data_IF_941300580008
#
_entry.id   IF_941300580008
#
_cell.length_a   1.000
_cell.length_b   1.000
_cell.length_c   1.000
_cell.angle_alpha   90.00
_cell.angle_beta   90.00
_cell.angle_gamma   90.00
#
_symmetry.space_group_name_H-M   'P 1'
#
loop_
_entity.id
_entity.type
_entity.pdbx_description
1 polymer ?
#
# COMPACT_ATOMS: atom_id res chain seq x y z
N UNK A 1 20.30 -4.58 -0.52
CA UNK A 1 20.55 -3.01 0.49
C UNK A 1 19.48 -2.42 0.30
N UNK A 2 18.46 -1.83 -0.52
CA UNK A 2 17.12 -0.69 -0.91
C UNK A 2 16.61 -1.01 0.69
N UNK A 3 16.11 -2.31 0.39
CA UNK A 3 15.11 -2.54 1.63
C UNK A 3 15.52 -2.51 3.02
N UNK A 4 17.11 -2.89 3.39
CA UNK A 4 17.62 -2.32 4.65
C UNK A 4 17.53 -0.67 5.00
N UNK A 5 17.83 0.17 3.57
CA UNK A 5 17.96 1.28 3.81
C UNK A 5 16.24 2.13 4.07
N UNK A 6 15.50 1.62 3.13
CA UNK A 6 14.31 1.79 4.19
C UNK A 6 13.43 1.73 4.92
N UNK A 7 13.85 0.32 6.17
CA UNK A 7 13.83 -0.53 7.01
C UNK A 7 14.58 0.77 8.06
N UNK A 8 15.84 1.27 8.11
CA UNK A 8 16.38 2.01 8.43
C UNK A 8 15.80 3.38 8.95
N UNK A 9 14.93 3.84 7.99
CA UNK A 9 14.22 4.97 7.72
C UNK A 9 12.97 5.32 8.28
N UNK A 10 12.07 4.14 8.98
CA UNK A 10 11.06 4.06 9.90
C UNK A 10 11.43 4.28 11.56
N UNK A 11 10.66 4.83 11.92
CA UNK A 11 10.79 5.55 13.34
C UNK A 11 10.70 4.34 14.23
N UNK A 12 11.24 4.46 15.70
CA UNK A 12 11.17 3.39 16.49
C UNK A 12 10.03 3.13 16.77
N UNK A 13 9.03 3.71 16.39
CA UNK A 13 7.36 2.76 17.15
C UNK A 13 7.26 2.05 15.70
N UNK A 14 7.39 2.76 14.93
CA UNK A 14 6.94 2.25 13.37
C UNK A 14 7.28 0.49 13.43
N UNK A 15 6.12 0.18 12.92
CA UNK A 15 6.31 -1.75 12.97
C UNK A 15 6.11 -2.36 11.81
N UNK A 16 6.65 -3.30 11.07
CA UNK A 16 6.99 -3.16 9.83
C UNK A 16 6.78 -5.21 9.86
N UNK A 17 5.86 -5.56 8.66
CA UNK A 17 5.98 -7.18 8.63
C UNK A 17 6.19 -7.50 7.10
N UNK A 18 6.66 -8.54 6.86
CA UNK A 18 7.55 -9.09 5.39
C UNK A 18 6.77 -10.15 5.22
N UNK A 19 6.06 -10.26 3.85
CA UNK A 19 4.61 -10.86 2.96
C UNK A 19 5.67 -11.27 2.06
N UNK A 20 5.77 -12.54 1.62
CA UNK A 20 6.49 -13.31 0.82
C UNK A 20 5.11 -13.35 -0.09
N UNK A 21 5.11 -13.19 -1.80
CA UNK A 21 3.80 -13.69 -2.08
C UNK A 21 4.57 -15.21 -3.38
N UNK A 22 3.93 -16.04 -3.20
CA UNK A 22 4.33 -17.39 -3.82
C UNK A 22 2.78 -17.97 -4.55
N UNK A 23 2.34 -18.84 -4.76
CA UNK A 23 1.18 -19.56 -4.64
C UNK A 23 0.42 -19.36 -3.61
N UNK A 24 0.96 -18.43 -2.37
CA UNK A 24 0.44 -18.19 -1.34
C UNK A 24 1.01 -16.92 -0.57
N UNK A 25 0.37 -16.11 0.77
CA UNK A 25 1.02 -15.14 1.01
C UNK A 25 1.51 -15.46 2.23
N UNK A 26 2.72 -15.45 2.59
CA UNK A 26 3.34 -16.21 3.40
C UNK A 26 4.29 -15.13 4.29
N UNK A 27 4.06 -15.14 5.89
CA UNK A 27 4.31 -13.93 6.28
C UNK A 27 5.22 -14.58 6.84
N UNK A 28 6.96 -14.05 6.36
CA UNK A 28 7.93 -14.42 6.31
C UNK A 28 9.09 -13.62 7.40
N UNK A 29 8.30 -12.37 7.92
CA UNK A 29 8.62 -11.99 9.56
C UNK A 29 7.55 -11.26 9.85
N UNK A 30 6.81 -11.88 11.03
CA UNK A 30 5.58 -10.95 11.87
C UNK A 30 5.81 -9.66 12.20
N UNK A 31 4.94 -8.98 12.02
CA UNK A 31 4.32 -7.56 12.53
C UNK A 31 5.57 -7.01 13.89
N UNK A 32 6.57 -6.57 13.75
CA UNK A 32 7.80 -6.03 14.78
C UNK A 32 8.47 -4.57 14.50
N UNK A 33 9.06 -4.26 15.50
CA UNK A 33 9.73 -3.47 15.39
C UNK A 33 11.13 -3.38 15.11
N UNK A 34 11.41 -5.30 15.18
CA UNK A 34 12.51 -6.05 15.09
C UNK A 34 13.12 -5.38 13.75
N UNK A 35 13.95 -4.48 13.15
CA UNK A 35 14.41 -4.28 11.66
C UNK A 35 15.80 -5.54 11.42
N UNK A 36 16.11 -5.60 12.50
CA UNK A 36 17.13 -6.86 12.34
C UNK A 36 16.59 -8.20 11.85
N UNK A 37 15.27 -8.58 12.13
CA UNK A 37 14.66 -9.76 11.74
C UNK A 37 13.90 -9.41 10.43
N UNK A 38 13.68 -8.53 10.29
CA UNK A 38 12.78 -7.78 8.70
C UNK A 38 13.63 -7.93 7.82
N UNK A 39 14.92 -7.40 7.93
CA UNK A 39 16.22 -7.23 6.73
C UNK A 39 17.04 -9.07 6.83
N UNK A 40 16.98 -9.59 7.47
CA UNK A 40 16.97 -11.10 7.24
C UNK A 40 16.09 -11.59 6.62
N UNK A 41 15.07 -11.29 6.48
CA UNK A 41 13.94 -12.42 6.34
C UNK A 41 13.83 -11.65 4.78
N UNK A 42 13.53 -10.52 4.32
CA UNK A 42 13.53 -9.71 2.77
C UNK A 42 15.06 -10.26 2.33
N UNK A 43 16.18 -10.24 3.03
CA UNK A 43 17.55 -10.66 2.44
C UNK A 43 17.95 -12.61 2.10
N UNK A 44 16.58 -13.09 2.57
CA UNK A 44 16.35 -14.87 2.42
C UNK A 44 15.18 -15.14 1.30
N UNK A 45 14.72 -14.20 0.72
CA UNK A 45 13.38 -14.67 -0.40
C UNK A 45 14.42 -15.42 -1.54
N UNK A 46 13.96 -16.20 -1.82
CA UNK A 46 14.14 -16.89 -3.15
C UNK A 46 13.05 -16.64 -4.09
N UNK A 47 13.92 -16.56 -5.44
CA UNK A 47 12.74 -16.41 -6.64
C UNK A 47 11.74 -17.66 -7.21
N UNK A 48 10.52 -17.20 -6.87
CA UNK A 48 9.71 -18.10 -7.14
C UNK A 48 8.82 -17.87 -7.95
N UNK A 49 8.46 -19.29 -8.60
CA UNK A 49 7.80 -19.29 -10.16
C UNK A 49 6.07 -19.26 -10.24
N UNK A 50 5.67 -18.88 -8.84
CA UNK A 50 4.31 -18.34 -8.72
C UNK A 50 3.75 -17.61 -8.28
N UNK A 51 2.23 -16.51 -8.55
CA UNK A 51 2.40 -15.20 -7.95
C UNK A 51 0.65 -15.09 -8.05
N UNK A 52 0.29 -15.27 -6.68
CA UNK A 52 -0.77 -15.01 -6.13
C UNK A 52 -1.25 -13.60 -5.95
N UNK A 53 -0.78 -12.43 -6.34
CA UNK A 53 -0.49 -11.29 -6.05
C UNK A 53 -1.94 -10.61 -5.71
N UNK A 54 -3.39 -11.09 -6.18
CA UNK A 54 -4.12 -10.30 -5.38
C UNK A 54 -4.93 -11.26 -4.43
N UNK A 55 -4.46 -12.40 -4.25
CA UNK A 55 -4.87 -13.08 -2.87
C UNK A 55 -4.07 -12.42 -1.80
N UNK A 56 -2.88 -12.08 -1.96
CA UNK A 56 -1.74 -11.56 -1.13
C UNK A 56 -2.23 -10.29 -1.04
N UNK A 57 -2.54 -9.49 -1.41
CA UNK A 57 -2.90 -7.68 -1.30
C UNK A 57 -4.17 -7.86 -0.15
N UNK A 58 -4.97 -8.61 -0.69
CA UNK A 58 -6.05 -9.24 0.08
C UNK A 58 -5.75 -9.66 1.76
N UNK A 59 -4.70 -10.64 1.53
CA UNK A 59 -4.78 -11.09 2.80
C UNK A 59 -3.34 -10.05 3.83
N UNK A 60 -3.15 -9.31 3.45
CA UNK A 60 -2.43 -8.35 3.76
C UNK A 60 -3.06 -7.01 3.93
N UNK A 61 -3.81 -6.57 4.04
CA UNK A 61 -4.87 -5.73 3.90
C UNK A 61 -5.69 -6.18 4.75
N UNK A 62 -5.88 -7.15 5.14
CA UNK A 62 -6.96 -7.68 6.55
C UNK A 62 -6.09 -7.84 7.38
N UNK A 63 -4.58 -8.39 7.36
CA UNK A 63 -3.80 -8.47 8.81
C UNK A 63 -3.56 -6.91 9.35
N UNK A 64 -3.55 -6.21 8.12
CA UNK A 64 -3.28 -4.25 8.51
C UNK A 64 -4.43 -3.89 9.41
N UNK A 65 -5.48 -4.31 8.99
CA UNK A 65 -6.86 -3.51 9.62
C UNK A 65 -6.84 -3.75 10.67
N UNK A 66 -6.72 -5.24 11.30
CA UNK A 66 -6.56 -5.69 13.16
C UNK A 66 -5.50 -4.36 14.15
N UNK A 67 -4.77 -3.86 13.13
CA UNK A 67 -3.27 -2.77 13.49
C UNK A 67 -4.05 -1.51 13.82
N UNK A 68 -3.96 -1.46 14.70
CA UNK A 68 -3.82 0.66 15.38
C UNK A 68 -3.06 1.48 14.59
N UNK A 69 -3.28 2.57 14.29
CA UNK A 69 -2.66 3.18 13.72
C UNK A 69 -2.45 3.83 12.38
N UNK A 70 -1.93 4.37 11.61
CA UNK A 70 -1.40 4.39 10.74
C UNK A 70 -0.87 3.35 9.23
N UNK A 71 -1.94 2.98 8.23
CA UNK A 71 -1.30 2.09 7.93
C UNK A 71 -0.85 2.15 6.36
N UNK A 72 -0.02 1.24 5.76
CA UNK A 72 0.85 1.34 4.74
C UNK A 72 1.19 0.15 3.73
N UNK A 73 0.78 -0.69 3.01
CA UNK A 73 1.15 -1.69 1.49
C UNK A 73 2.06 -1.26 1.01
N UNK A 74 3.69 -1.55 1.21
CA UNK A 74 4.20 -1.57 0.18
C UNK A 74 4.63 -2.66 -1.03
N UNK A 75 3.98 -2.60 -1.95
CA UNK A 75 3.93 -3.84 -2.86
C UNK A 75 5.02 -3.98 -3.57
N UNK A 76 5.43 -5.01 -3.78
CA UNK A 76 6.40 -5.49 -4.71
C UNK A 76 6.11 -6.23 -5.85
N UNK A 77 5.96 -6.29 -6.98
CA UNK A 77 5.25 -7.12 -8.09
C UNK A 77 5.85 -7.09 -9.65
N UNK A 78 6.11 -7.92 -10.32
CA UNK A 78 6.33 -7.57 -11.94
C UNK A 78 4.90 -7.51 -12.43
N UNK A 79 3.73 -7.95 -11.54
CA UNK A 79 2.32 -7.58 -12.02
C UNK A 79 1.48 -8.84 -12.44
N UNK A 80 2.56 -10.35 -12.44
CA UNK A 80 1.91 -11.39 -13.17
C UNK A 80 1.22 -12.02 -11.96
N UNK A 81 0.15 -12.06 -12.67
CA UNK A 81 -0.98 -12.72 -11.11
C UNK A 81 -1.45 -13.92 -12.31
N UNK A 82 -0.88 -15.17 -11.79
CA UNK A 82 -1.27 -16.49 -12.76
C UNK A 82 -1.97 -17.53 -11.33
N UNK A 83 -2.35 -17.23 -10.33
CA UNK A 83 -2.86 -18.06 -8.96
C UNK A 83 -3.89 -17.46 -8.49
N UNK A 84 -3.96 -16.12 -8.19
CA UNK A 84 -4.98 -16.15 -7.42
C UNK A 84 -6.64 -16.55 -8.13
N UNK A 85 -7.11 -16.45 -6.93
CA UNK A 85 -8.77 -16.86 -6.59
C UNK A 85 -9.66 -15.68 -6.92
N UNK A 86 -8.81 -14.52 -6.21
CA UNK A 86 -9.24 -13.15 -6.36
C UNK A 86 -9.09 -12.44 -7.79
N UNK A 87 -10.69 -11.75 -8.13
CA UNK A 87 -10.48 -11.20 -9.09
C UNK A 87 -10.02 -9.59 -9.15
N UNK A 88 -10.04 -8.59 -9.68
CA UNK A 88 -9.28 -7.20 -10.06
C UNK A 88 -10.35 -6.25 -8.75
N UNK A 89 -11.59 -6.79 -9.19
CA UNK A 89 -12.91 -6.21 -8.79
C UNK A 89 -12.99 -6.46 -7.07
N UNK A 90 -12.34 -7.86 -6.37
CA UNK A 90 -12.59 -7.77 -5.35
C UNK A 90 -11.72 -7.46 -4.71
N UNK A 91 -10.27 -7.33 -5.29
CA UNK A 91 -9.15 -6.68 -4.69
C UNK A 91 -9.27 -4.82 -4.31
N UNK A 92 -10.13 -4.32 -5.39
CA UNK A 92 -10.24 -2.89 -5.36
C UNK A 92 -11.38 -2.87 -4.32
N UNK A 93 -12.39 -3.56 -4.31
CA UNK A 93 -13.61 -3.30 -2.90
C UNK A 93 -12.99 -3.30 -1.68
N UNK A 94 -12.28 -4.38 -1.20
CA UNK A 94 -11.12 -4.55 -0.41
C UNK A 94 -10.82 -3.45 -0.36
N UNK A 95 -9.42 -2.42 -1.05
CA UNK A 95 -8.54 -1.95 -0.74
C UNK A 95 -9.59 -0.40 -0.40
N UNK A 96 -10.81 -0.27 -1.18
CA UNK A 96 -12.00 1.01 -1.12
C UNK A 96 -12.36 0.95 0.76
N UNK A 97 -12.65 -0.64 1.45
CA UNK A 97 -12.45 -0.56 2.83
C UNK A 97 -11.18 -0.39 3.53
N UNK A 98 -10.43 -0.31 3.24
CA UNK A 98 -8.83 -0.08 4.08
C UNK A 98 -8.71 1.18 4.65
N UNK A 99 -7.84 1.14 5.03
CA UNK A 99 -7.64 2.71 6.22
C UNK A 99 -6.02 2.45 5.43
N UNK A 100 -4.98 1.64 4.85
CA UNK A 100 -4.19 1.49 3.99
C UNK A 100 -3.71 1.93 3.17
N UNK A 101 -2.53 3.12 3.16
CA UNK A 101 -2.18 3.37 1.65
C UNK A 101 -1.20 2.33 1.35
N UNK A 102 -1.60 2.19 -0.11
CA UNK A 102 -1.05 1.28 -1.19
C UNK A 102 0.00 1.81 -1.87
N UNK A 103 1.15 1.51 -1.97
CA UNK A 103 2.06 1.66 -2.81
C UNK A 103 3.05 0.47 -3.77
N UNK A 104 2.03 0.42 -4.76
CA UNK A 104 2.24 -0.15 -5.93
C UNK A 104 4.27 -0.24 -6.55
N UNK A 105 5.01 -1.09 -6.42
CA UNK A 105 6.10 -0.62 -7.18
C UNK A 105 6.49 -1.78 -8.31
N UNK A 106 6.06 -1.46 -9.21
CA UNK A 106 6.22 -2.56 -10.28
C UNK A 106 7.75 -2.35 -11.21
N UNK A 107 8.12 -3.84 -11.29
CA UNK A 107 9.03 -4.20 -12.45
C UNK A 107 9.25 -4.87 -13.83
N UNK A 108 9.24 -4.26 -14.88
CA UNK A 108 8.81 -5.03 -16.26
C UNK A 108 8.25 -4.30 -16.79
N UNK A 109 8.02 -4.85 -17.91
CA UNK A 109 6.50 -4.72 -18.69
C UNK A 109 5.56 -4.40 -18.59
N UNK A 110 5.01 -5.55 -17.82
CA UNK A 110 3.47 -6.35 -17.70
C UNK A 110 2.91 -4.81 -16.19
N UNK A 111 2.00 -4.20 -16.68
CA UNK A 111 1.36 -3.20 -15.98
C UNK A 111 0.30 -3.31 -15.77
N UNK A 112 -0.52 -4.62 -14.48
CA UNK A 112 -1.95 -4.51 -14.57
C UNK A 112 -2.65 -3.21 -14.24
N UNK A 113 -3.56 -2.80 -14.46
CA UNK A 113 -4.29 -1.77 -14.17
C UNK A 113 -5.02 -1.39 -13.01
N UNK A 114 -5.14 -2.34 -12.04
CA UNK A 114 -5.80 -2.29 -11.26
C UNK A 114 -5.19 -1.80 -9.76
N UNK A 115 -3.23 -1.86 -10.27
CA UNK A 115 -2.74 -1.65 -9.36
C UNK A 115 -2.12 0.14 -9.31
N UNK A 116 -2.21 1.09 -9.99
CA UNK A 116 -2.88 2.35 -10.19
C UNK A 116 -4.01 2.54 -9.36
N UNK A 117 -4.94 2.11 -10.16
CA UNK A 117 -6.40 2.61 -9.43
C UNK A 117 -6.07 1.68 -7.48
N UNK A 118 -5.61 1.19 -7.08
CA UNK A 118 -5.37 0.94 -5.57
C UNK A 118 -4.62 1.89 -4.98
N UNK A 119 -3.55 2.70 -5.51
CA UNK A 119 -2.76 3.70 -5.01
C UNK A 119 -4.14 4.95 -5.06
N UNK A 120 -4.63 5.07 -6.22
CA UNK A 120 -5.46 6.33 -5.98
C UNK A 120 -6.75 6.17 -4.97
N UNK A 121 -7.05 4.96 -5.06
CA UNK A 121 -8.51 4.67 -4.07
C UNK A 121 -7.91 4.70 -2.81
N UNK A 122 -6.55 4.66 -2.25
CA UNK A 122 -5.92 4.69 -1.08
C UNK A 122 -5.04 6.17 -0.82
N UNK A 123 -4.92 6.94 -1.78
CA UNK A 123 -4.25 8.07 -1.60
C UNK A 123 -2.91 7.70 -1.86
N UNK A 124 -2.08 6.80 -2.10
CA UNK A 124 -1.07 6.37 -2.37
C UNK A 124 -0.03 6.51 -3.47
N UNK A 125 0.54 5.67 -4.13
CA UNK A 125 1.59 5.83 -5.29
C UNK A 125 1.87 5.04 -5.94
N UNK A 126 1.61 4.72 -7.10
CA UNK A 126 2.86 3.76 -8.29
C UNK A 126 3.60 4.37 -8.63
N UNK A 127 5.22 3.35 -8.41
CA UNK A 127 6.31 3.67 -8.76
C UNK A 127 6.44 2.49 -9.95
N UNK A 128 7.18 2.89 -11.10
CA UNK A 128 7.71 1.93 -11.84
C UNK A 128 9.15 2.00 -11.67
N UNK A 129 9.58 0.79 -11.95
CA UNK A 129 11.37 0.58 -11.47
C UNK A 129 12.09 0.53 -12.91
N UNK A 130 12.52 1.62 -13.42
CA UNK A 130 13.67 0.53 -15.01
C UNK A 130 14.69 -0.43 -14.52
N UNK A 131 15.41 -0.13 -13.04
CA UNK A 131 16.87 -0.55 -12.54
C UNK A 131 16.87 -0.71 -11.14
N UNK A 132 17.34 -1.34 -10.44
CA UNK A 132 17.95 -0.94 -9.08
C UNK A 132 17.83 -0.19 -7.91
N UNK A 133 19.09 0.68 -8.63
CA UNK A 133 19.08 1.95 -8.01
C UNK A 133 17.92 3.15 -7.91
N UNK A 134 16.68 3.16 -9.12
CA UNK A 134 15.67 3.54 -8.80
C UNK A 134 14.81 2.96 -7.92
N UNK A 135 15.15 1.53 -6.85
CA UNK A 135 14.24 1.63 -5.93
C UNK A 135 14.83 2.08 -4.51
N UNK A 136 16.22 2.04 -4.20
CA UNK A 136 16.05 3.18 -3.09
C UNK A 136 15.97 4.43 -2.96
N UNK A 137 15.84 4.94 -4.12
CA UNK A 137 15.24 6.40 -4.31
C UNK A 137 13.39 6.49 -3.80
N UNK A 138 13.02 5.40 -4.57
CA UNK A 138 12.13 5.21 -4.09
C UNK A 138 11.34 4.89 -3.10
N UNK A 139 11.86 4.15 -2.43
CA UNK A 139 11.37 3.40 -0.83
C UNK A 139 12.19 4.74 -0.27
N UNK A 140 12.98 5.22 -0.19
CA UNK A 140 13.36 6.80 0.48
C UNK A 140 12.33 7.71 0.54
N UNK A 141 11.34 8.14 -0.14
CA UNK A 141 10.49 9.68 -1.19
C UNK A 141 9.36 8.38 -0.20
N UNK A 142 9.05 7.00 -0.63
CA UNK A 142 7.72 5.97 0.27
C UNK A 142 7.89 6.45 1.85
N UNK A 143 9.08 6.27 2.25
CA UNK A 143 9.00 6.34 3.77
C UNK A 143 8.96 7.84 4.49
N UNK A 144 9.54 9.45 3.46
CA UNK A 144 9.16 10.28 3.17
C UNK A 144 7.53 11.02 3.41
N UNK A 145 6.90 9.92 2.62
CA UNK A 145 5.66 10.36 2.39
C UNK A 145 4.83 9.39 3.92
N UNK A 146 5.35 8.70 3.97
CA UNK A 146 5.02 7.71 5.70
C UNK A 146 5.34 9.19 6.70
N UNK A 147 6.35 9.76 6.53
CA UNK A 147 6.89 10.26 7.78
C UNK A 147 5.28 11.79 7.78
N UNK A 148 5.65 12.11 6.51
CA UNK A 148 4.65 13.82 6.59
C UNK A 148 3.46 13.25 6.22
N UNK A 149 2.20 13.03 6.49
CA UNK A 149 0.74 12.83 6.61
C UNK A 149 -0.01 14.27 7.21
N UNK A 150 -0.92 14.56 6.62
CA UNK A 150 -1.86 15.32 7.35
C UNK A 150 -3.21 14.60 7.63
N UNK A 151 -3.58 14.89 8.72
CA UNK A 151 -5.10 13.50 9.32
C UNK A 151 -5.90 15.32 9.48
N UNK A 152 -6.86 14.89 8.09
CA UNK A 152 -8.11 16.26 8.02
C UNK A 152 -9.38 15.57 8.09
N UNK A 153 -10.19 15.87 9.51
CA UNK A 153 -11.04 15.74 10.05
C UNK A 153 -12.31 16.80 9.51
N UNK A 154 -13.58 16.23 8.73
CA UNK A 154 -14.40 16.72 8.50
C UNK A 154 -16.06 16.18 8.48
N UNK A 155 -17.03 17.21 9.03
CA UNK A 155 -18.17 16.31 9.18
C UNK A 155 -19.25 16.31 7.61
N UNK A 156 -19.64 15.57 7.26
CA UNK A 156 -20.19 15.29 6.22
C UNK A 156 -21.27 16.20 6.20
N UNK A 157 -21.70 17.01 5.15
CA UNK A 157 -22.86 18.24 4.97
C UNK A 157 -24.41 16.81 5.09
N UNK A 158 -24.14 16.13 4.27
CA UNK A 158 -25.28 15.20 4.31
C UNK A 158 -25.29 14.01 5.50
N UNK A 159 -26.14 13.44 6.17
CA UNK A 159 -26.26 12.42 7.22
C UNK A 159 -26.02 11.28 6.43
N UNK A 160 -25.18 10.39 7.00
CA UNK A 160 -25.36 9.17 7.19
C UNK A 160 -26.64 8.26 6.82
N UNK A 161 -27.08 7.82 5.85
CA UNK A 161 -28.45 7.00 6.24
C UNK A 161 -27.77 5.34 6.72
N UNK A 162 -28.32 5.04 8.03
CA UNK A 162 -27.66 4.08 8.74
C UNK A 162 -28.02 2.77 7.34
N UNK A 163 -26.92 1.69 6.97
CA UNK A 163 -27.30 0.47 6.38
C UNK A 163 -27.11 1.20 5.27
N UNK A 164 -27.25 2.20 4.35
CA UNK A 164 -26.55 2.39 3.38
C UNK A 164 -25.02 2.52 3.35
N UNK A 165 -24.79 1.06 2.26
CA UNK A 165 -23.43 0.94 1.88
C UNK A 165 -22.67 2.05 0.61
N UNK A 166 -23.28 3.06 1.09
CA UNK A 166 -22.92 4.25 0.28
C UNK A 166 -21.63 4.80 -0.19
N UNK A 167 -20.77 5.50 -1.32
CA UNK A 167 -20.06 5.57 -1.58
C UNK A 167 -19.49 7.47 -1.56
N UNK A 168 -18.85 7.90 -0.54
CA UNK A 168 -18.85 8.94 -0.45
C UNK A 168 -17.84 9.35 -1.19
N UNK A 169 -17.47 10.29 -2.03
CA UNK A 169 -16.69 10.80 -2.58
C UNK A 169 -15.61 11.98 -2.21
N UNK A 170 -14.37 11.76 -1.77
CA UNK A 170 -13.38 12.86 -1.08
C UNK A 170 -12.58 13.56 -1.99
N UNK A 171 -12.91 15.21 -2.02
CA UNK A 171 -11.40 16.10 -2.56
C UNK A 171 -11.25 16.94 -1.16
N UNK A 172 -9.83 16.77 -1.96
CA UNK A 172 -9.01 17.32 -0.95
C UNK A 172 -8.38 18.72 -2.13
N UNK A 173 -8.56 19.97 -1.85
CA UNK A 173 -8.07 20.64 -2.55
C UNK A 173 -7.09 21.77 -1.74
N UNK A 174 -5.87 22.57 -2.22
CA UNK A 174 -5.07 23.50 -2.03
C UNK A 174 -5.57 24.85 -2.55
N UNK A 175 -6.08 25.98 -1.37
CA UNK A 175 -6.79 26.96 -1.52
C UNK A 175 -5.53 27.80 -2.07
N UNK A 176 -5.93 29.34 -3.25
CA UNK A 176 -4.39 29.56 -3.78
C UNK A 176 -3.59 29.37 -4.65
N UNK A 177 -2.37 30.14 -4.86
CA UNK A 177 -1.41 29.42 -6.08
C UNK A 177 -0.37 28.79 -5.57
N UNK A 178 0.07 27.48 -5.19
CA UNK A 178 1.24 26.61 -4.86
C UNK A 178 1.55 25.65 -5.86
N UNK A 179 2.71 26.86 -6.92
CA UNK A 179 3.57 26.01 -7.69
C UNK A 179 4.28 24.60 -6.91
N UNK A 180 4.06 23.53 -7.95
CA UNK A 180 4.81 22.34 -7.14
C UNK A 180 4.36 21.49 -6.52
N UNK A 181 3.35 22.05 -5.69
CA UNK A 181 2.68 21.20 -4.87
C UNK A 181 1.70 20.17 -5.37
N UNK A 182 1.17 18.91 -4.70
CA UNK A 182 0.35 18.23 -5.64
C UNK A 182 -0.31 17.64 -3.94
N UNK A 183 -1.57 17.49 -4.26
CA UNK A 183 -2.38 17.03 -3.29
C UNK A 183 -2.52 15.33 -3.49
N UNK A 184 -2.50 14.86 -2.63
CA UNK A 184 -3.14 13.59 -2.43
C UNK A 184 -3.81 13.20 -1.14
N UNK A 185 -4.88 12.13 -1.56
CA UNK A 185 -5.45 11.93 -0.34
C UNK A 185 -6.82 10.70 -0.86
N UNK A 186 -7.28 10.23 0.19
CA UNK A 186 -7.96 8.92 -0.53
C UNK A 186 -9.14 9.74 -0.76
N UNK A 187 -9.62 8.91 -2.48
CA UNK A 187 -11.00 9.26 -3.34
C UNK A 187 -12.36 9.07 -2.77
N UNK A 188 -12.31 8.74 -1.42
CA UNK A 188 -13.51 8.47 -0.78
C UNK A 188 -13.63 7.12 0.51
N UNK A 189 -14.88 7.10 1.01
CA UNK A 189 -14.79 5.95 2.03
C UNK A 189 -16.46 5.54 1.58
N UNK A 190 -16.52 3.97 2.05
CA UNK A 190 -17.62 3.38 2.41
C UNK A 190 -18.67 3.97 3.71
N UNK A 191 -20.13 4.29 3.39
CA UNK A 191 -20.69 4.23 4.95
C UNK A 191 -20.52 2.92 5.34
N UNK A 192 -20.78 2.93 6.58
CA UNK A 192 -20.80 1.34 7.57
C UNK A 192 -22.41 0.96 7.61
#
# INVERSE_FOLDING_TARGET
>A
QASNSFLNQLKTGDRSMVVAISSTADVIAPLSADRFNQARAISALDPWSTTALRDAIIASLDRLEREPGRQALVLFSDGNDRYSAATEAEVIARARGSNALIYPITIGKERPSFLPELAVLTGGRTFILKDATELEKTLSTIARELRYQYLLGYAPSDPIQEGTHEWRSIRVTLTGNHPGLRVRARDGYTTD
#
